data_IF_420285271018
#
_entry.id   IF_420285271018
#
_cell.length_a   1.000
_cell.length_b   1.000
_cell.length_c   1.000
_cell.angle_alpha   90.00
_cell.angle_beta   90.00
_cell.angle_gamma   90.00
#
_symmetry.space_group_name_H-M   'P 1'
#
loop_
_entity.id
_entity.type
_entity.pdbx_description
1 polymer ?
#
# COMPACT_ATOMS: atom_id res chain seq x y z
N UNK A 1 52.50 -10.43 33.39
CA UNK A 1 51.86 -10.92 32.63
C UNK A 1 50.78 -10.48 31.67
N UNK A 2 50.83 -10.32 30.49
CA UNK A 2 50.07 -9.31 29.39
C UNK A 2 48.94 -9.58 29.01
N UNK A 3 47.30 -10.08 29.36
CA UNK A 3 46.91 -10.58 28.67
C UNK A 3 45.90 -9.66 27.61
N UNK A 4 46.19 -9.85 26.30
CA UNK A 4 45.49 -8.68 25.40
C UNK A 4 44.12 -9.76 25.52
N UNK A 5 43.06 -8.55 25.49
CA UNK A 5 41.61 -9.22 25.55
C UNK A 5 40.96 -8.71 24.11
N UNK A 6 40.73 -9.65 23.63
CA UNK A 6 40.51 -9.75 21.81
C UNK A 6 38.86 -9.28 22.38
N UNK A 7 37.90 -8.11 21.92
CA UNK A 7 36.43 -7.98 22.11
C UNK A 7 36.24 -7.92 20.77
N UNK A 8 35.66 -9.39 20.28
CA UNK A 8 34.85 -9.27 18.80
C UNK A 8 33.42 -8.64 19.26
N UNK A 9 33.33 -7.32 18.77
CA UNK A 9 32.18 -6.84 17.96
C UNK A 9 31.45 -7.75 17.33
N UNK A 10 30.14 -8.48 18.26
CA UNK A 10 29.37 -9.00 17.33
C UNK A 10 28.09 -8.16 16.71
N UNK A 11 28.35 -7.91 15.21
CA UNK A 11 27.27 -7.31 14.32
C UNK A 11 25.46 -8.15 14.12
N UNK A 12 24.87 -7.67 14.92
CA UNK A 12 23.84 -7.94 15.49
C UNK A 12 23.31 -7.33 13.89
N UNK A 13 23.40 -8.46 13.20
CA UNK A 13 21.86 -8.09 11.80
C UNK A 13 20.48 -7.70 12.14
N UNK A 14 20.34 -6.63 13.07
CA UNK A 14 18.61 -6.79 13.08
C UNK A 14 18.04 -6.82 11.63
N UNK A 15 17.01 -7.85 11.58
CA UNK A 15 16.01 -7.82 10.29
C UNK A 15 15.23 -6.96 10.96
N UNK A 16 15.48 -5.71 10.72
CA UNK A 16 14.15 -5.04 10.84
C UNK A 16 12.49 -5.57 10.18
N UNK A 17 11.64 -5.51 11.19
CA UNK A 17 10.45 -5.81 10.82
C UNK A 17 9.45 -5.14 9.99
N UNK A 18 9.05 -5.36 9.17
CA UNK A 18 8.51 -4.85 7.92
C UNK A 18 6.96 -4.34 8.90
N UNK A 19 6.55 -2.32 9.31
CA UNK A 19 5.59 -2.30 9.87
C UNK A 19 4.13 -2.45 8.88
N UNK A 20 4.25 -2.25 7.77
CA UNK A 20 3.61 -2.32 7.00
C UNK A 20 2.48 -3.47 6.89
N UNK A 21 1.21 -3.75 7.51
CA UNK A 21 0.33 -5.08 7.28
C UNK A 21 0.41 -5.42 5.73
N UNK A 22 0.28 -6.88 5.74
CA UNK A 22 -0.05 -7.49 4.32
C UNK A 22 0.25 -6.58 3.48
N UNK A 23 1.96 -6.44 3.34
CA UNK A 23 2.75 -5.76 2.31
C UNK A 23 2.74 -6.00 0.81
N UNK A 24 2.11 -7.25 0.45
CA UNK A 24 1.87 -7.74 -0.67
C UNK A 24 0.99 -8.21 -0.94
N UNK A 25 -0.69 -7.71 -0.50
CA UNK A 25 -1.84 -7.70 -0.55
C UNK A 25 -2.29 -9.27 -0.62
N UNK A 26 -1.86 -10.28 -0.30
CA UNK A 26 -2.60 -11.58 -0.23
C UNK A 26 -2.94 -12.10 0.21
N UNK A 27 -3.21 -11.75 1.66
CA UNK A 27 -4.25 -11.75 2.34
C UNK A 27 -5.41 -10.81 2.24
N UNK A 28 -6.18 -11.76 1.77
CA UNK A 28 -7.95 -11.49 1.15
C UNK A 28 -9.10 -12.09 1.62
N UNK A 29 -10.17 -11.38 2.07
CA UNK A 29 -11.73 -12.15 2.35
C UNK A 29 -12.12 -12.63 1.38
N UNK A 30 -11.94 -12.20 0.29
CA UNK A 30 -13.19 -12.50 -1.11
C UNK A 30 -12.00 -12.01 -2.65
N UNK A 31 -12.60 -12.70 -3.62
CA UNK A 31 -12.07 -12.03 -5.43
C UNK A 31 -12.96 -10.82 -5.06
N UNK A 32 -12.61 -10.05 -5.79
CA UNK A 32 -13.26 -8.75 -5.53
C UNK A 32 -14.11 -8.77 -6.99
N UNK A 33 -15.54 -8.24 -7.19
CA UNK A 33 -16.56 -8.85 -8.45
C UNK A 33 -16.54 -7.38 -9.47
N UNK A 34 -15.69 -6.13 -9.41
CA UNK A 34 -15.98 -5.10 -9.74
C UNK A 34 -14.99 -4.01 -9.10
N UNK A 35 -14.94 -2.60 -9.03
CA UNK A 35 -14.61 -1.49 -8.28
C UNK A 35 -15.38 -1.36 -7.11
N UNK A 36 -14.72 -1.00 -6.20
CA UNK A 36 -15.24 -0.74 -4.58
C UNK A 36 -15.77 0.70 -5.00
N UNK A 37 -17.06 0.59 -3.38
CA UNK A 37 -17.52 1.86 -3.84
C UNK A 37 -17.43 2.93 -2.96
N UNK A 38 -17.57 4.37 -3.21
CA UNK A 38 -16.72 5.29 -2.50
C UNK A 38 -17.46 4.94 -0.73
N UNK A 39 -16.56 5.61 0.24
CA UNK A 39 -16.42 5.95 1.26
C UNK A 39 -15.07 5.04 1.45
N UNK A 40 -15.27 5.20 3.23
CA UNK A 40 -14.20 4.45 4.10
C UNK A 40 -14.49 3.18 4.41
N UNK A 41 -15.05 2.45 3.30
CA UNK A 41 -15.03 0.90 3.77
C UNK A 41 -13.72 0.14 3.89
N UNK A 42 -13.55 -0.81 4.83
CA UNK A 42 -12.62 -1.99 4.28
C UNK A 42 -12.53 -2.70 2.86
N UNK A 43 -11.04 -2.52 2.19
CA UNK A 43 -11.04 -3.23 1.32
C UNK A 43 -10.98 -4.55 1.53
N UNK A 44 -11.08 -5.30 0.63
CA UNK A 44 -10.83 -7.08 0.62
C UNK A 44 -9.47 -7.52 0.97
N UNK A 45 -8.62 -6.24 0.63
CA UNK A 45 -7.82 -7.25 1.25
C UNK A 45 -6.93 -6.08 2.58
N UNK A 46 -7.45 -7.19 3.49
CA UNK A 46 -7.11 -6.86 5.13
C UNK A 46 -5.96 -6.24 5.01
N UNK A 47 -5.63 -5.84 6.26
CA UNK A 47 -6.55 -4.38 6.68
C UNK A 47 -6.56 -3.38 6.55
N UNK A 48 -6.30 -3.29 4.75
CA UNK A 48 -6.24 -2.01 3.98
C UNK A 48 -7.69 -1.43 4.00
N UNK A 49 -7.48 0.11 3.65
CA UNK A 49 -8.89 0.65 3.83
C UNK A 49 -8.93 1.43 2.76
N UNK A 50 -10.16 2.20 1.55
CA UNK A 50 -9.82 3.41 0.90
C UNK A 50 -9.71 4.50 2.09
N UNK A 51 -9.26 5.26 2.48
CA UNK A 51 -9.28 6.66 2.86
C UNK A 51 -9.72 7.81 2.29
N UNK A 52 -10.99 7.74 2.99
CA UNK A 52 -11.74 9.15 2.50
C UNK A 52 -13.31 8.72 1.41
N UNK A 53 -13.61 9.55 0.89
CA UNK A 53 -14.58 9.12 -0.27
C UNK A 53 -14.59 8.66 -1.76
N UNK A 54 -12.93 8.51 -1.78
CA UNK A 54 -12.47 7.77 -3.02
C UNK A 54 -13.14 6.12 -3.23
N UNK A 55 -12.47 5.62 -4.19
CA UNK A 55 -12.46 4.21 -4.48
C UNK A 55 -11.46 3.57 -5.13
N UNK A 56 -10.52 3.75 -3.83
CA UNK A 56 -9.03 2.90 -3.72
C UNK A 56 -10.10 1.31 -4.12
N UNK A 57 -9.39 0.12 -4.98
CA UNK A 57 -9.74 -0.73 -5.44
C UNK A 57 -8.42 -1.74 -5.08
N UNK A 58 -9.13 -2.75 -4.80
CA UNK A 58 -8.37 -4.06 -5.01
C UNK A 58 -8.68 -4.45 -6.25
N UNK A 59 -7.01 -5.14 -6.61
CA UNK A 59 -7.43 -6.04 -7.90
C UNK A 59 -6.59 -7.16 -7.40
N UNK A 60 -6.89 -8.41 -8.34
CA UNK A 60 -6.40 -9.44 -7.85
C UNK A 60 -6.77 -10.83 -9.18
N UNK A 61 -5.86 -11.43 -9.73
CA UNK A 61 -6.21 -12.64 -10.64
C UNK A 61 -7.60 -13.77 -10.74
N UNK A 62 -8.28 -13.71 -9.58
CA UNK A 62 -9.11 -14.34 -9.72
C UNK A 62 -10.40 -13.49 -9.64
N UNK A 63 -10.26 -12.08 -10.14
CA UNK A 63 -11.63 -11.39 -10.44
C UNK A 63 -11.75 -10.79 -12.18
N UNK A 64 -12.69 -10.05 -12.50
CA UNK A 64 -12.80 -10.12 -14.08
C UNK A 64 -11.82 -8.81 -14.66
N UNK A 65 -11.36 -9.81 -16.09
CA UNK A 65 -9.83 -9.29 -16.50
C UNK A 65 -10.99 -7.29 -17.35
N UNK A 66 -12.38 -7.29 -17.28
CA UNK A 66 -12.61 -6.26 -17.76
C UNK A 66 -12.99 -5.39 -16.76
N UNK A 67 -12.41 -5.42 -15.56
CA UNK A 67 -12.64 -4.44 -14.08
C UNK A 67 -11.66 -4.39 -13.40
N UNK A 68 -11.69 -4.97 -12.24
CA UNK A 68 -10.44 -5.16 -11.31
C UNK A 68 -9.09 -6.57 -11.49
N UNK A 69 -9.31 -7.22 -12.63
CA UNK A 69 -8.21 -8.10 -12.88
C UNK A 69 -7.37 -7.89 -12.53
N UNK A 70 -6.39 -8.92 -12.76
CA UNK A 70 -4.88 -9.24 -13.09
C UNK A 70 -4.47 -10.19 -14.04
N UNK A 71 -3.70 -9.90 -14.60
CA UNK A 71 -2.64 -8.75 -15.04
C UNK A 71 -3.68 -8.12 -15.58
N UNK A 72 -4.55 -7.81 -16.15
CA UNK A 72 -5.62 -7.13 -17.68
C UNK A 72 -6.52 -6.92 -16.63
N UNK A 73 -6.74 -5.26 -16.76
CA UNK A 73 -7.88 -4.58 -15.85
C UNK A 73 -8.43 -3.62 -16.81
N UNK A 74 -9.65 -2.69 -16.73
CA UNK A 74 -10.13 -1.31 -17.35
C UNK A 74 -9.01 -0.42 -17.43
N UNK A 75 -8.18 -0.36 -15.97
CA UNK A 75 -7.11 0.60 -16.32
C UNK A 75 -5.62 0.42 -17.22
N UNK A 76 -5.96 -0.60 -17.61
CA UNK A 76 -4.76 -1.53 -18.21
C UNK A 76 -4.14 -2.52 -17.54
N UNK A 77 -3.00 -2.98 -18.37
CA UNK A 77 -1.88 -3.96 -17.97
C UNK A 77 -1.08 -3.92 -17.14
N UNK A 78 -0.98 -4.94 -15.93
CA UNK A 78 0.08 -5.15 -15.02
C UNK A 78 0.36 -6.33 -14.55
N UNK A 79 1.24 -6.81 -14.40
CA UNK A 79 1.72 -8.27 -13.24
C UNK A 79 1.81 -7.47 -12.16
N UNK A 80 1.40 -8.61 -11.21
CA UNK A 80 1.62 -8.11 -9.63
C UNK A 80 3.21 -8.38 -9.33
N UNK A 81 3.86 -7.24 -8.76
CA UNK A 81 5.22 -7.60 -7.80
C UNK A 81 5.42 -9.26 -7.63
N UNK A 82 4.51 -9.86 -6.48
CA UNK A 82 4.99 -10.68 -6.23
C UNK A 82 3.00 -11.35 -5.99
N UNK A 83 2.68 -12.46 -5.64
CA UNK A 83 1.49 -13.41 -5.59
C UNK A 83 0.36 -12.90 -6.80
N UNK A 84 -0.58 -12.53 -6.44
CA UNK A 84 -1.81 -12.25 -7.43
C UNK A 84 -2.67 -11.14 -7.52
N UNK A 85 -2.24 -10.27 -6.76
CA UNK A 85 -3.14 -9.36 -6.20
C UNK A 85 -2.03 -7.71 -6.01
N UNK A 86 -2.80 -6.44 -6.23
CA UNK A 86 -2.12 -5.37 -5.45
C UNK A 86 -2.88 -4.65 -5.64
N UNK A 87 -3.11 -3.17 -4.64
CA UNK A 87 -4.08 -2.18 -4.83
C UNK A 87 -3.59 -1.22 -5.69
N UNK A 88 -5.04 -0.14 -6.01
CA UNK A 88 -5.14 0.45 -7.27
C UNK A 88 -5.68 1.68 -6.76
N UNK A 89 -5.48 2.93 -6.96
CA UNK A 89 -5.68 4.32 -6.81
C UNK A 89 -5.50 5.37 -7.58
N UNK A 90 -6.57 6.27 -7.79
CA UNK A 90 -6.49 7.77 -8.21
C UNK A 90 -5.35 8.61 -7.78
N UNK A 91 -4.52 8.75 -8.19
CA UNK A 91 -3.47 9.96 -7.00
C UNK A 91 -3.79 11.47 -7.40
N UNK A 92 -4.44 12.16 -9.04
CA UNK A 92 -5.26 12.68 -8.83
C UNK A 92 -6.22 12.60 -9.79
N UNK A 93 -7.29 12.66 -9.84
CA UNK A 93 -8.03 13.11 -10.86
C UNK A 93 -8.68 14.98 -11.60
N UNK A 94 -8.85 15.29 -12.54
CA UNK A 94 -9.18 16.58 -12.95
C UNK A 94 -10.44 17.07 -12.80
N UNK A 95 -11.62 15.66 -12.78
CA UNK A 95 -13.18 15.34 -13.14
C UNK A 95 -13.46 15.84 -11.77
N UNK A 96 -14.67 16.87 -11.08
CA UNK A 96 -14.94 17.73 -9.74
C UNK A 96 -13.98 18.58 -9.33
N UNK A 97 -14.29 18.63 -7.98
CA UNK A 97 -12.99 18.55 -6.50
C UNK A 97 -12.29 18.35 -6.99
N UNK A 98 -10.84 18.83 -6.25
CA UNK A 98 -9.45 17.68 -5.67
C UNK A 98 -9.70 16.32 -5.46
N UNK A 99 -10.14 15.24 -6.60
CA UNK A 99 -10.11 14.08 -6.11
C UNK A 99 -9.32 13.24 -6.05
N UNK A 100 -8.68 12.28 -4.98
CA UNK A 100 -7.72 11.89 -4.61
C UNK A 100 -8.21 10.79 -4.25
N UNK A 101 -7.36 9.55 -3.87
CA UNK A 101 -7.51 8.22 -3.18
C UNK A 101 -6.40 8.13 -2.75
N UNK A 102 -6.74 7.53 -1.30
CA UNK A 102 -5.55 6.94 -0.22
C UNK A 102 -5.76 5.72 0.23
N UNK A 103 -4.92 4.86 0.21
CA UNK A 103 -4.68 3.59 0.70
C UNK A 103 -4.24 3.78 1.97
N UNK A 104 -5.45 3.31 2.65
CA UNK A 104 -4.94 3.65 4.29
C UNK A 104 -4.75 1.67 4.84
N UNK A 105 -3.63 1.84 5.98
CA UNK A 105 -3.92 0.54 6.73
C UNK A 105 -2.83 1.27 8.42
N UNK A 106 -2.98 0.31 9.68
CA UNK A 106 -2.58 0.73 10.64
C UNK A 106 -1.05 -0.11 10.44
N UNK A 107 -0.13 0.39 11.04
CA UNK A 107 1.00 -0.04 11.33
C UNK A 107 0.96 -1.40 12.48
N UNK A 108 1.55 -2.33 11.93
CA UNK A 108 1.67 -3.71 13.29
C UNK A 108 1.93 -3.26 14.21
N UNK A 109 3.20 -1.87 14.52
CA UNK A 109 3.50 -1.58 15.77
C UNK A 109 3.47 0.17 15.66
N UNK A 110 3.70 0.75 16.71
CA UNK A 110 3.49 2.18 16.31
C UNK A 110 5.10 2.51 16.34
N UNK A 111 5.31 3.72 15.27
CA UNK A 111 6.80 4.38 15.19
C UNK A 111 6.78 4.99 16.89
N UNK A 112 8.65 4.61 16.55
CA UNK A 112 9.31 5.09 18.15
C UNK A 112 9.82 6.58 17.36
N UNK A 113 9.33 7.44 18.39
CA UNK A 113 10.29 8.95 18.25
C UNK A 113 11.47 8.73 18.25
N UNK A 114 12.09 9.65 17.42
CA UNK A 114 13.60 9.66 16.74
C UNK A 114 14.66 8.54 16.36
N UNK A 115 13.44 7.67 15.83
CA UNK A 115 13.81 6.68 15.01
C UNK A 115 13.93 7.02 13.46
N UNK A 116 14.92 6.35 12.49
CA UNK A 116 14.56 6.28 10.90
C UNK A 116 13.83 4.93 11.00
N UNK A 117 13.29 5.69 9.82
CA UNK A 117 12.39 4.32 9.21
C UNK A 117 12.67 4.02 7.53
N UNK A 118 13.00 3.29 6.88
CA UNK A 118 13.25 3.40 5.65
C UNK A 118 11.94 2.56 4.74
N UNK A 119 11.16 3.29 4.15
CA UNK A 119 9.85 2.92 3.27
C UNK A 119 10.28 2.98 1.83
N UNK A 120 9.55 1.56 0.86
CA UNK A 120 9.67 1.59 -0.17
C UNK A 120 8.50 0.86 -0.75
N UNK A 121 7.93 0.70 -1.76
CA UNK A 121 6.88 0.25 -2.41
C UNK A 121 6.92 0.22 -3.93
N UNK A 122 6.47 -0.26 -5.07
CA UNK A 122 6.16 -0.50 -5.92
C UNK A 122 5.01 0.31 -6.36
N UNK A 123 4.98 0.94 -7.55
CA UNK A 123 3.87 2.00 -8.31
C UNK A 123 4.44 1.50 -9.57
N UNK A 124 3.00 1.28 -10.51
CA UNK A 124 3.07 1.19 -11.76
C UNK A 124 1.90 2.17 -12.32
N UNK A 125 2.42 3.03 -12.93
CA UNK A 125 1.63 4.09 -14.17
C UNK A 125 0.30 3.20 -14.60
N UNK A 126 -0.85 3.31 -14.81
CA UNK A 126 -2.17 3.10 -15.66
C UNK A 126 -1.74 3.28 -16.78
N UNK A 127 -2.30 2.31 -17.96
CA UNK A 127 -1.93 2.59 -19.40
C UNK A 127 -2.86 3.76 -19.92
N UNK A 128 -4.32 3.68 -19.22
CA UNK A 128 -4.85 4.25 -20.13
C UNK A 128 -5.06 5.99 -19.22
N UNK A 129 -3.96 6.30 -18.47
CA UNK A 129 -4.05 7.21 -17.37
C UNK A 129 -2.64 8.18 -17.58
N UNK A 130 -2.95 9.40 -16.90
CA UNK A 130 -1.55 10.62 -16.53
C UNK A 130 -1.55 10.16 -15.21
N UNK A 131 0.18 9.81 -14.90
CA UNK A 131 1.07 9.74 -13.86
C UNK A 131 1.04 11.20 -12.95
N UNK A 132 1.26 11.28 -11.62
CA UNK A 132 1.61 12.83 -11.00
C UNK A 132 2.88 12.15 -10.30
N UNK A 133 3.51 13.45 -10.18
CA UNK A 133 4.57 13.40 -9.65
C UNK A 133 4.78 13.25 -7.91
N UNK A 134 5.94 13.09 -7.66
CA UNK A 134 5.66 12.64 -5.91
C UNK A 134 4.61 12.09 -4.83
N UNK A 135 4.70 11.09 -5.25
CA UNK A 135 4.23 9.71 -4.29
C UNK A 135 4.91 9.82 -3.34
N UNK A 136 3.70 9.46 -2.42
CA UNK A 136 4.71 9.06 -0.98
C UNK A 136 4.03 8.85 0.49
N UNK A 137 4.37 8.37 1.27
CA UNK A 137 3.50 7.63 2.25
C UNK A 137 3.26 8.99 3.67
N UNK A 138 1.77 8.88 3.97
CA UNK A 138 1.76 9.73 5.33
C UNK A 138 1.67 9.42 6.13
N UNK A 139 2.41 9.78 7.56
CA UNK A 139 1.76 8.66 8.91
C UNK A 139 1.23 9.83 9.94
N UNK A 140 0.09 9.38 10.71
CA UNK A 140 -0.67 9.96 11.65
C UNK A 140 -0.52 8.86 12.83
N UNK A 141 -1.10 10.19 14.05
CA UNK A 141 -1.17 8.92 15.29
C UNK A 141 -2.18 8.83 15.19
N UNK A 142 -3.36 9.26 14.02
CA UNK A 142 -5.16 8.96 14.97
C UNK A 142 -5.82 8.19 13.73
N UNK A 143 -6.61 7.57 14.27
CA UNK A 143 -7.61 6.45 12.95
C UNK A 143 -8.37 7.81 11.98
N UNK A 144 -8.35 8.90 11.63
CA UNK A 144 -9.07 9.78 11.00
C UNK A 144 -7.67 10.89 10.36
N UNK A 145 -7.32 10.43 9.47
CA UNK A 145 -6.91 11.41 8.93
C UNK A 145 -7.81 12.36 7.37
N UNK A 146 -8.08 13.54 8.09
CA UNK A 146 -8.62 14.32 7.47
C UNK A 146 -8.12 15.33 6.65
N UNK A 147 -7.58 14.56 4.84
CA UNK A 147 -6.57 15.15 4.36
C UNK A 147 -7.67 16.07 3.84
N UNK A 148 -7.50 17.12 3.91
CA UNK A 148 -7.43 18.50 3.31
C UNK A 148 -6.94 18.53 2.18
#
# INVERSE_FOLDING_TARGET
>A
MMTLQLSIGTTSNSFAQNLAPNPDFESYTQCPTGFEVPGPPPLLCYPWVAAAWGTTDYLNACSNPSEVGVPDNDPGWQMPVSGNGYAGFIAKATVGDDYREYLQGPLVSPLIGGKWYYVSFYVSLANEYCGIQQIGPIYSCASNLQLG
#
